data_IF_245667658467
#
_entry.id   IF_245667658467
#
_cell.length_a   1.000
_cell.length_b   1.000
_cell.length_c   1.000
_cell.angle_alpha   90.00
_cell.angle_beta   90.00
_cell.angle_gamma   90.00
#
_symmetry.space_group_name_H-M   'P 1'
#
loop_
_entity.id
_entity.type
_entity.pdbx_description
1 polymer ?
#
# COMPACT_ATOMS: atom_id res chain seq x y z
N UNK A 1 -13.66 9.46 10.85
CA UNK A 1 -14.97 10.44 11.17
C UNK A 1 -15.62 10.00 9.63
N UNK A 2 -16.50 8.99 10.19
CA UNK A 2 -16.66 8.62 8.62
C UNK A 2 -18.16 8.83 8.45
N UNK A 3 -18.21 9.74 8.00
CA UNK A 3 -19.72 10.42 7.31
C UNK A 3 -19.97 10.00 5.94
N UNK A 4 -20.73 9.33 5.46
CA UNK A 4 -21.65 8.94 4.29
C UNK A 4 -21.32 7.42 3.82
N UNK A 5 -21.97 6.54 4.58
CA UNK A 5 -22.06 5.10 3.63
C UNK A 5 -24.08 5.04 4.50
N UNK A 6 -24.22 5.27 3.47
CA UNK A 6 -26.10 5.22 3.74
C UNK A 6 -26.81 5.34 2.89
N UNK A 7 -26.19 5.78 1.32
CA UNK A 7 -26.73 5.69 0.14
C UNK A 7 -25.35 4.60 -0.80
N UNK A 8 -26.42 3.58 -1.16
CA UNK A 8 -25.66 2.80 -2.28
C UNK A 8 -25.01 3.65 -3.40
N UNK A 9 -24.03 3.07 -4.31
CA UNK A 9 -22.84 3.68 -5.15
C UNK A 9 -23.85 4.59 -5.85
N UNK A 10 -24.10 5.90 -5.94
CA UNK A 10 -25.29 6.75 -7.54
C UNK A 10 -24.33 6.09 -8.65
N UNK A 11 -25.08 5.81 -9.89
CA UNK A 11 -24.50 6.21 -11.20
C UNK A 11 -23.66 7.26 -11.43
N UNK A 12 -22.31 6.70 -11.54
CA UNK A 12 -21.42 7.44 -12.20
C UNK A 12 -20.25 8.51 -10.92
N UNK A 13 -20.93 8.12 -9.61
CA UNK A 13 -20.10 8.79 -8.45
C UNK A 13 -18.70 8.53 -8.50
N UNK A 14 -18.38 7.79 -9.37
CA UNK A 14 -16.68 7.74 -9.44
C UNK A 14 -16.36 8.47 -10.23
N UNK A 15 -16.78 8.74 -11.62
CA UNK A 15 -16.61 9.64 -12.71
C UNK A 15 -15.81 10.77 -12.63
N UNK A 16 -14.87 11.23 -12.32
CA UNK A 16 -14.21 12.60 -11.97
C UNK A 16 -14.16 13.72 -13.61
N UNK A 17 -14.03 12.78 -14.86
CA UNK A 17 -13.89 13.28 -16.14
C UNK A 17 -14.23 12.33 -17.15
N UNK A 18 -14.83 12.70 -18.37
CA UNK A 18 -15.18 11.77 -19.51
C UNK A 18 -14.43 12.91 -20.48
N UNK A 19 -14.42 12.21 -21.95
CA UNK A 19 -13.94 13.01 -23.08
C UNK A 19 -15.24 13.32 -23.71
N UNK A 20 -15.21 14.36 -24.12
CA UNK A 20 -16.34 14.75 -25.10
C UNK A 20 -16.72 13.63 -26.62
N UNK A 21 -18.09 13.92 -26.83
CA UNK A 21 -18.79 12.98 -28.12
C UNK A 21 -18.94 11.67 -27.59
N UNK A 22 -19.16 11.07 -26.69
CA UNK A 22 -19.31 9.93 -26.41
C UNK A 22 -18.29 8.65 -26.44
N UNK A 23 -17.03 9.01 -26.45
CA UNK A 23 -16.13 8.34 -26.67
C UNK A 23 -15.44 7.54 -25.31
N UNK A 24 -16.01 8.06 -24.43
CA UNK A 24 -15.69 6.95 -23.05
C UNK A 24 -16.62 6.55 -22.48
N UNK A 25 -17.49 6.27 -23.18
CA UNK A 25 -19.24 4.90 -22.77
C UNK A 25 -19.41 4.33 -23.74
N UNK A 26 -19.65 3.19 -23.36
CA UNK A 26 -19.86 2.33 -24.56
C UNK A 26 -21.04 1.62 -23.75
N UNK A 27 -22.35 1.17 -24.68
CA UNK A 27 -23.27 0.23 -24.56
C UNK A 27 -22.78 -1.29 -24.82
N UNK A 28 -22.92 -2.08 -23.63
CA UNK A 28 -22.61 -3.03 -23.45
C UNK A 28 -23.11 -4.25 -22.86
N UNK A 29 -23.05 -5.35 -23.27
CA UNK A 29 -24.05 -6.86 -23.43
C UNK A 29 -23.09 -7.26 -22.04
N UNK A 30 -24.08 -7.39 -20.82
CA UNK A 30 -22.85 -8.03 -19.60
C UNK A 30 -23.67 -9.31 -19.63
N UNK A 31 -22.61 -10.28 -19.34
CA UNK A 31 -23.24 -11.96 -19.00
C UNK A 31 -24.05 -11.69 -17.77
N UNK A 32 -25.35 -12.81 -18.21
CA UNK A 32 -25.94 -13.01 -17.09
C UNK A 32 -25.53 -13.85 -16.02
N UNK A 33 -26.03 -13.59 -14.24
CA UNK A 33 -25.79 -14.51 -13.57
C UNK A 33 -24.88 -13.99 -12.64
N UNK A 34 -24.38 -13.05 -12.47
CA UNK A 34 -23.23 -11.71 -12.03
C UNK A 34 -23.89 -11.31 -10.66
N UNK A 35 -25.09 -12.05 -10.01
CA UNK A 35 -25.72 -10.80 -9.25
C UNK A 35 -25.92 -9.47 -9.82
N UNK A 36 -26.19 -8.44 -8.28
CA UNK A 36 -26.19 -7.46 -8.42
C UNK A 36 -24.90 -6.80 -8.72
N UNK A 37 -24.69 -5.93 -9.61
CA UNK A 37 -23.13 -5.04 -10.03
C UNK A 37 -23.49 -3.67 -9.60
N UNK A 38 -22.55 -3.21 -8.81
CA UNK A 38 -23.25 -1.69 -8.84
C UNK A 38 -22.22 -0.94 -9.69
N UNK A 39 -22.68 0.41 -9.65
CA UNK A 39 -21.79 1.51 -10.17
C UNK A 39 -21.04 1.32 -9.82
N UNK A 40 -19.68 1.90 -10.55
CA UNK A 40 -18.04 1.79 -10.51
C UNK A 40 -17.19 -0.07 -10.11
N UNK A 41 -18.19 -1.08 -10.56
CA UNK A 41 -17.57 -2.16 -10.65
C UNK A 41 -16.62 -2.48 -11.70
N UNK A 42 -15.56 -3.27 -11.54
CA UNK A 42 -14.31 -3.22 -12.23
C UNK A 42 -15.03 -4.61 -13.58
N UNK A 43 -15.13 -4.14 -15.26
CA UNK A 43 -14.83 -5.12 -15.61
C UNK A 43 -13.96 -5.32 -17.00
N UNK A 44 -13.56 -6.84 -17.08
CA UNK A 44 -12.92 -7.65 -18.09
C UNK A 44 -13.26 -6.72 -19.78
N UNK A 45 -12.96 -7.91 -20.33
CA UNK A 45 -12.90 -7.57 -21.73
C UNK A 45 -14.08 -8.18 -22.32
N UNK A 46 -14.81 -9.26 -21.59
CA UNK A 46 -15.79 -9.86 -22.04
C UNK A 46 -17.31 -9.27 -21.20
N UNK A 47 -17.08 -7.72 -20.68
CA UNK A 47 -17.86 -7.56 -19.83
C UNK A 47 -18.11 -8.26 -18.66
N UNK A 48 -17.48 -9.03 -17.51
CA UNK A 48 -17.60 -10.14 -16.62
C UNK A 48 -17.31 -9.30 -15.63
N UNK A 49 -17.39 -9.50 -14.78
CA UNK A 49 -16.68 -8.89 -13.37
C UNK A 49 -15.12 -9.21 -13.46
N UNK A 50 -14.35 -8.34 -13.32
CA UNK A 50 -12.80 -8.69 -13.59
C UNK A 50 -12.23 -9.69 -11.81
N UNK A 51 -12.36 -11.30 -12.04
CA UNK A 51 -12.08 -11.10 -10.52
C UNK A 51 -10.35 -12.04 -10.70
N UNK A 52 -9.47 -11.27 -11.68
CA UNK A 52 -8.10 -10.63 -11.77
C UNK A 52 -8.37 -8.86 -12.23
N UNK A 53 -7.83 -9.10 -10.95
CA UNK A 53 -7.95 -7.05 -10.94
C UNK A 53 -6.73 -6.83 -12.61
N UNK A 54 -5.91 -7.68 -12.32
CA UNK A 54 -5.32 -7.36 -14.06
C UNK A 54 -5.62 -7.15 -15.05
N UNK A 55 -6.87 -8.02 -15.40
CA UNK A 55 -7.77 -8.00 -16.35
C UNK A 55 -9.28 -6.79 -16.47
N UNK A 56 -9.21 -5.69 -15.57
CA UNK A 56 -9.63 -4.67 -15.16
C UNK A 56 -9.32 -3.47 -16.24
N UNK A 57 -10.40 -3.68 -17.38
CA UNK A 57 -10.21 -2.90 -18.34
C UNK A 57 -11.78 -1.52 -19.07
N UNK A 58 -12.72 -1.79 -17.65
CA UNK A 58 -13.85 -1.34 -17.99
C UNK A 58 -14.49 -0.65 -16.80
N UNK A 59 -15.10 0.24 -16.52
CA UNK A 59 -15.81 0.52 -15.21
C UNK A 59 -17.47 0.78 -15.12
N UNK A 60 -18.34 0.00 -15.13
CA UNK A 60 -19.55 -0.21 -15.03
C UNK A 60 -20.42 1.13 -14.34
N UNK A 61 -20.77 1.89 -15.67
CA UNK A 61 -21.69 3.47 -15.23
C UNK A 61 -22.43 3.48 -14.45
N UNK A 62 -23.38 2.39 -14.34
CA UNK A 62 -24.82 2.34 -13.51
C UNK A 62 -24.81 0.99 -13.09
N UNK A 63 -25.63 1.08 -12.26
CA UNK A 63 -26.06 -0.76 -10.99
C UNK A 63 -26.72 -1.12 -12.44
N UNK A 64 -26.59 -2.56 -12.23
CA UNK A 64 -27.12 -3.72 -13.19
C UNK A 64 -27.54 -4.98 -12.35
N UNK A 65 -28.45 -5.54 -12.35
CA UNK A 65 -28.62 -6.65 -12.31
C UNK A 65 -28.86 -7.57 -13.20
N UNK A 66 -28.25 -8.62 -12.93
CA UNK A 66 -27.61 -9.35 -14.15
C UNK A 66 -28.23 -11.05 -13.80
N UNK A 67 -29.08 -11.07 -12.62
CA UNK A 67 -29.88 -12.50 -12.28
C UNK A 67 -28.51 -13.21 -11.15
N UNK A 68 -29.41 -13.85 -10.67
CA UNK A 68 -28.53 -14.95 -9.60
C UNK A 68 -27.40 -16.11 -10.79
N UNK A 69 -26.46 -15.97 -9.61
CA UNK A 69 -26.02 -17.77 -10.56
C UNK A 69 -26.71 -18.20 -11.41
N UNK A 70 -26.70 -18.85 -12.55
CA UNK A 70 -27.24 -19.72 -12.82
C UNK A 70 -27.03 -21.16 -12.40
N UNK A 71 -27.76 -21.78 -12.04
CA UNK A 71 -27.93 -23.81 -11.64
C UNK A 71 -27.43 -24.18 -13.15
N UNK A 72 -27.07 -25.47 -12.65
CA UNK A 72 -26.90 -27.07 -13.28
C UNK A 72 -27.57 -26.74 -14.57
N UNK A 73 -27.09 -26.26 -15.56
CA UNK A 73 -27.64 -26.76 -17.10
C UNK A 73 -28.64 -25.60 -17.34
N UNK A 74 -29.04 -24.09 -16.39
CA UNK A 74 -29.63 -22.90 -16.64
C UNK A 74 -28.88 -22.13 -17.40
N UNK A 75 -29.26 -20.87 -18.61
CA UNK A 75 -28.99 -20.03 -18.86
C UNK A 75 -29.75 -18.68 -18.20
N UNK A 76 -28.78 -17.90 -17.70
CA UNK A 76 -28.88 -16.38 -17.45
C UNK A 76 -28.63 -15.23 -18.92
N UNK A 77 -30.27 -14.84 -19.34
CA UNK A 77 -29.76 -14.08 -20.97
C UNK A 77 -29.33 -12.92 -20.04
N UNK A 78 -28.33 -12.35 -20.94
CA UNK A 78 -27.73 -11.37 -20.91
C UNK A 78 -28.40 -10.21 -20.85
N UNK A 79 -27.69 -9.36 -20.20
CA UNK A 79 -28.97 -7.61 -19.90
C UNK A 79 -27.67 -6.75 -20.38
N UNK A 80 -28.72 -5.40 -20.86
CA UNK A 80 -27.77 -4.12 -20.74
C UNK A 80 -27.39 -3.41 -20.45
N UNK A 81 -25.72 -2.96 -20.33
CA UNK A 81 -25.68 -1.94 -19.17
C UNK A 81 -24.57 -1.02 -19.99
N UNK A 82 -24.13 0.05 -19.41
CA UNK A 82 -23.06 0.50 -19.71
C UNK A 82 -21.79 1.12 -19.09
N UNK A 83 -20.64 0.85 -19.66
CA UNK A 83 -19.67 1.04 -19.22
C UNK A 83 -18.29 2.11 -19.37
N UNK A 84 -17.53 2.57 -18.45
CA UNK A 84 -16.93 3.79 -19.03
C UNK A 84 -15.71 2.40 -19.64
N UNK A 85 -15.19 3.11 -20.72
CA UNK A 85 -13.87 1.97 -21.27
C UNK A 85 -13.01 2.93 -21.93
N UNK A 86 -12.78 3.95 -21.93
CA UNK A 86 -11.11 5.06 -22.30
C UNK A 86 -11.91 6.26 -22.29
N UNK A 87 -10.41 6.85 -22.19
CA UNK A 87 -10.71 8.47 -21.79
C UNK A 87 -11.19 9.10 -21.13
N UNK A 88 -11.40 8.71 -19.70
CA UNK A 88 -11.59 8.94 -18.32
C UNK A 88 -10.86 8.93 -17.48
N UNK A 89 -10.84 10.00 -16.60
CA UNK A 89 -10.58 10.07 -15.02
C UNK A 89 -11.67 9.19 -13.79
N UNK A 90 -11.18 8.38 -13.28
CA UNK A 90 -12.42 7.71 -11.84
C UNK A 90 -11.68 8.41 -10.83
N UNK A 91 -12.22 8.29 -9.50
CA UNK A 91 -11.74 8.46 -8.36
C UNK A 91 -12.00 6.73 -8.11
N UNK A 92 -10.38 6.24 -7.57
CA UNK A 92 -10.28 5.23 -7.30
C UNK A 92 -11.04 4.86 -6.02
N UNK A 93 -10.88 5.58 -4.67
CA UNK A 93 -11.98 5.15 -3.93
C UNK A 93 -13.67 5.07 -3.64
N UNK A 94 -13.88 5.19 -4.66
CA UNK A 94 -15.30 5.34 -5.23
C UNK A 94 -15.69 4.17 -6.32
N UNK A 95 -14.80 3.64 -6.75
CA UNK A 95 -15.03 2.54 -7.39
C UNK A 95 -15.33 1.07 -6.35
N UNK A 96 -16.16 0.50 -6.98
CA UNK A 96 -16.84 -0.58 -6.42
C UNK A 96 -16.04 -2.06 -5.88
N UNK A 97 -14.99 -1.75 -5.01
CA UNK A 97 -13.92 -2.68 -4.69
C UNK A 97 -14.81 -3.83 -3.53
N UNK A 98 -14.31 -5.39 -3.95
CA UNK A 98 -15.42 -6.54 -3.15
C UNK A 98 -14.30 -6.27 -2.10
N UNK A 99 -15.16 -6.62 -1.10
CA UNK A 99 -14.45 -6.81 0.32
C UNK A 99 -13.19 -7.65 0.61
N UNK A 100 -11.95 -6.75 1.65
CA UNK A 100 -10.90 -7.56 1.87
C UNK A 100 -9.93 -7.25 0.29
N UNK A 101 -10.27 -6.08 -0.58
CA UNK A 101 -9.62 -5.88 -1.64
C UNK A 101 -8.09 -5.46 -1.00
N UNK A 102 -6.67 -5.64 -1.44
CA UNK A 102 -5.74 -5.15 -0.90
C UNK A 102 -5.36 -3.79 -1.58
N UNK A 103 -4.25 -3.09 -1.10
CA UNK A 103 -3.89 -1.79 -1.85
C UNK A 103 -3.07 -2.43 -2.92
N UNK A 104 -2.22 -3.24 -2.67
CA UNK A 104 -1.72 -3.90 -4.13
C UNK A 104 -2.43 -4.33 -5.33
N UNK A 105 -3.92 -4.99 -5.25
CA UNK A 105 -4.72 -5.52 -5.74
C UNK A 105 -5.67 -4.22 -6.53
N UNK A 106 -5.83 -3.07 -5.77
CA UNK A 106 -6.20 -1.98 -6.46
C UNK A 106 -5.24 -1.44 -6.87
N UNK A 107 -3.80 -1.46 -6.98
CA UNK A 107 -2.45 -0.60 -7.71
C UNK A 107 -2.52 -1.58 -8.79
N UNK A 108 -2.79 -2.56 -9.03
CA UNK A 108 -2.91 -3.45 -10.23
C UNK A 108 -4.31 -3.45 -10.92
N UNK A 109 -4.98 -3.21 -10.40
CA UNK A 109 -6.73 -2.52 -11.21
C UNK A 109 -6.43 -0.98 -12.03
N UNK A 110 -5.64 -0.16 -11.38
CA UNK A 110 -5.48 0.70 -11.72
C UNK A 110 -4.60 1.29 -12.76
N UNK A 111 -3.36 0.37 -12.54
CA UNK A 111 -2.46 0.07 -13.96
C UNK A 111 -3.30 -0.25 -15.01
N UNK A 112 -4.48 -1.51 -14.89
CA UNK A 112 -4.67 -2.41 -15.68
C UNK A 112 -6.19 -1.32 -16.81
N UNK A 113 -6.70 -0.15 -15.61
CA UNK A 113 -7.52 0.57 -16.31
C UNK A 113 -6.50 1.51 -17.02
N UNK A 114 -5.72 2.33 -16.43
CA UNK A 114 -4.63 3.41 -16.93
C UNK A 114 -4.29 3.05 -18.46
N UNK A 115 -3.72 1.70 -18.73
CA UNK A 115 -3.34 0.99 -19.79
C UNK A 115 -4.46 0.68 -21.25
N UNK A 116 -6.14 0.51 -20.24
CA UNK A 116 -7.04 0.57 -21.22
C UNK A 116 -7.45 2.07 -21.26
N UNK A 117 -6.45 2.97 -21.34
CA UNK A 117 -7.13 4.73 -21.29
C UNK A 117 -8.12 5.66 -19.90
N UNK A 118 -8.08 4.59 -18.92
CA UNK A 118 -8.97 4.97 -17.42
C UNK A 118 -7.81 5.39 -16.70
N UNK A 119 -7.77 6.86 -16.03
CA UNK A 119 -7.08 7.17 -15.41
C UNK A 119 -7.48 7.41 -13.63
N UNK A 120 -6.97 6.20 -13.32
CA UNK A 120 -7.61 6.16 -11.93
C UNK A 120 -6.60 7.06 -10.65
N UNK A 121 -7.78 8.35 -10.27
CA UNK A 121 -7.29 9.17 -9.92
C UNK A 121 -7.33 8.82 -8.04
N UNK A 122 -6.59 9.15 -7.01
CA UNK A 122 -7.02 9.04 -5.32
C UNK A 122 -6.27 10.17 -5.14
N UNK A 123 -7.08 10.34 -4.14
CA UNK A 123 -6.92 11.46 -3.08
C UNK A 123 -6.26 11.06 -1.83
N UNK A 124 -6.01 9.81 -1.74
CA UNK A 124 -4.91 8.85 -0.78
C UNK A 124 -4.58 7.47 -2.51
N UNK A 125 -3.30 7.92 -2.64
CA UNK A 125 -2.90 6.18 -3.06
C UNK A 125 -2.81 5.32 -2.81
N UNK A 126 -3.32 4.17 -2.76
CA UNK A 126 -2.84 3.12 -2.14
C UNK A 126 -1.48 2.76 -2.05
N UNK A 127 -0.75 2.25 -0.92
CA UNK A 127 0.57 2.05 -0.84
C UNK A 127 1.22 1.14 -1.41
N UNK A 128 2.19 0.15 -2.08
CA UNK A 128 2.31 -0.83 -2.20
C UNK A 128 2.92 -1.73 -1.04
N UNK A 129 2.50 -2.94 -0.91
CA UNK A 129 3.34 -3.56 -0.13
C UNK A 129 5.06 -3.97 -0.91
N UNK A 130 5.78 -3.98 0.54
CA UNK A 130 7.39 -4.01 -0.01
C UNK A 130 7.83 -2.77 -0.50
N UNK A 131 7.03 -1.82 -0.30
CA UNK A 131 7.59 -0.22 -0.08
C UNK A 131 8.51 0.28 1.08
N UNK A 132 9.47 0.43 1.00
CA UNK A 132 9.60 1.02 1.84
C UNK A 132 9.33 2.18 2.96
N UNK A 133 8.82 1.91 4.26
CA UNK A 133 8.32 3.14 4.73
C UNK A 133 8.95 4.02 6.31
N UNK A 134 9.29 3.07 7.06
CA UNK A 134 9.90 3.03 8.35
C UNK A 134 10.66 2.54 8.42
N UNK A 135 11.85 2.55 9.66
CA UNK A 135 12.71 2.04 10.47
C UNK A 135 12.01 1.40 11.46
N UNK A 136 12.58 0.10 12.39
CA UNK A 136 12.61 -0.77 13.02
C UNK A 136 13.32 -1.62 13.71
N UNK A 137 14.08 -1.01 15.14
CA UNK A 137 14.92 -1.36 15.46
C UNK A 137 14.75 -3.09 15.77
N UNK A 138 15.68 -3.96 15.78
CA UNK A 138 15.37 -5.07 16.15
C UNK A 138 16.07 -6.11 17.12
N UNK A 139 17.56 -5.46 17.24
CA UNK A 139 18.52 -6.14 18.46
C UNK A 139 19.32 -4.54 18.66
N UNK A 140 19.78 -4.37 19.79
CA UNK A 140 20.37 -3.64 20.46
C UNK A 140 20.36 -3.52 21.60
N UNK A 141 21.59 -3.44 22.70
CA UNK A 141 22.00 -3.53 24.03
C UNK A 141 20.66 -2.98 24.51
N UNK A 142 20.17 -3.39 26.20
CA UNK A 142 19.36 -2.80 26.53
C UNK A 142 20.59 -2.74 28.18
N UNK A 143 21.78 -2.84 28.45
CA UNK A 143 22.44 -2.74 28.85
C UNK A 143 24.14 -2.46 28.66
N UNK A 144 25.69 -1.69 28.95
CA UNK A 144 26.23 -1.55 28.11
C UNK A 144 27.36 -0.77 29.78
N UNK A 145 28.90 -1.28 29.44
CA UNK A 145 29.85 -0.69 30.23
C UNK A 145 30.39 0.46 29.31
N UNK A 146 30.89 1.55 29.61
CA UNK A 146 31.54 3.05 29.11
C UNK A 146 32.82 2.38 28.28
N UNK A 147 32.96 3.14 27.43
CA UNK A 147 34.12 2.32 26.07
C UNK A 147 34.48 0.86 26.37
N UNK A 148 33.90 0.00 27.02
CA UNK A 148 33.35 -1.26 26.00
C UNK A 148 32.34 -1.61 25.06
N UNK A 149 32.70 -2.82 24.33
CA UNK A 149 31.69 -3.16 23.43
C UNK A 149 30.48 -3.35 23.85
N UNK A 150 29.36 -2.95 23.12
CA UNK A 150 27.85 -3.21 23.85
C UNK A 150 27.19 -4.15 22.83
N UNK A 151 27.82 -4.71 21.77
CA UNK A 151 27.41 -5.75 20.65
C UNK A 151 26.99 -5.07 19.63
N UNK A 152 26.01 -5.49 18.90
CA UNK A 152 25.75 -5.00 17.36
C UNK A 152 24.41 -4.47 17.47
N UNK A 153 24.46 -3.62 16.37
CA UNK A 153 22.85 -2.73 16.84
C UNK A 153 22.10 -3.35 15.29
N UNK A 154 21.44 -3.99 15.15
CA UNK A 154 20.54 -4.27 13.86
C UNK A 154 18.97 -3.77 13.95
N UNK A 155 18.74 -2.93 12.60
CA UNK A 155 17.63 -2.29 12.57
C UNK A 155 16.89 -3.02 10.78
N UNK A 156 15.57 -2.84 10.73
CA UNK A 156 14.98 -2.83 9.49
C UNK A 156 14.17 -2.06 9.12
N UNK A 157 14.45 -2.07 7.28
CA UNK A 157 13.27 -1.35 6.73
C UNK A 157 12.02 -2.16 6.39
N UNK A 158 10.99 -1.63 6.86
CA UNK A 158 9.96 -2.02 6.91
C UNK A 158 8.87 -1.48 5.93
N UNK A 159 7.89 -2.34 5.75
CA UNK A 159 6.99 -1.64 4.89
C UNK A 159 6.01 -0.97 5.41
N UNK A 160 4.88 -0.17 5.34
CA UNK A 160 3.99 0.35 6.25
C UNK A 160 3.13 -0.53 6.77
N UNK A 161 3.15 -2.25 6.19
CA UNK A 161 2.41 -3.12 6.90
C UNK A 161 3.52 -4.14 8.09
N UNK A 162 4.88 -3.31 7.79
CA UNK A 162 5.60 -4.32 8.98
C UNK A 162 6.26 -5.56 8.22
N UNK A 163 6.27 -5.51 7.03
CA UNK A 163 7.13 -6.62 6.41
C UNK A 163 8.43 -5.89 5.98
N UNK A 164 9.13 -6.70 6.22
CA UNK A 164 11.04 -6.68 5.90
C UNK A 164 10.59 -6.54 4.46
N UNK A 165 11.63 -5.56 3.85
CA UNK A 165 11.77 -4.52 2.32
C UNK A 165 13.31 -5.47 1.71
N UNK A 166 12.81 -6.76 1.47
CA UNK A 166 14.66 -7.41 1.15
C UNK A 166 15.11 -6.96 -0.25
N UNK A 167 14.41 -5.60 -1.00
CA UNK A 167 14.82 -5.35 -1.88
C UNK A 167 15.53 -3.76 -1.73
N UNK A 168 15.60 -2.78 0.04
CA UNK A 168 15.90 -2.03 0.15
C UNK A 168 17.14 -1.93 0.74
N UNK A 169 17.94 -0.82 -0.53
CA UNK A 169 19.43 -0.21 0.04
C UNK A 169 19.54 0.77 0.76
N UNK A 170 18.57 0.96 1.49
CA UNK A 170 18.49 2.47 2.18
C UNK A 170 19.65 3.03 2.70
N UNK A 171 20.35 3.86 2.77
CA UNK A 171 21.29 4.83 3.59
C UNK A 171 21.12 4.80 5.25
N UNK A 172 20.99 3.98 6.03
CA UNK A 172 20.70 4.25 7.65
C UNK A 172 21.24 4.70 8.28
N UNK A 173 21.36 5.78 9.10
CA UNK A 173 22.50 6.55 10.15
C UNK A 173 21.83 5.91 11.41
N UNK A 174 22.53 5.79 12.23
CA UNK A 174 22.77 5.68 13.30
C UNK A 174 23.32 6.19 14.12
N UNK A 175 22.90 6.93 15.62
CA UNK A 175 23.36 8.12 15.72
C UNK A 175 22.87 8.07 17.55
N UNK A 176 23.00 8.61 18.37
CA UNK A 176 22.80 8.54 19.80
C UNK A 176 21.87 10.06 19.99
N UNK A 177 20.54 9.38 20.34
CA UNK A 177 19.37 10.13 20.18
C UNK A 177 19.27 11.35 21.86
N UNK A 178 19.83 10.47 22.35
CA UNK A 178 19.84 11.12 23.81
C UNK A 178 21.15 10.72 24.44
N UNK A 179 21.21 11.67 26.11
CA UNK A 179 22.05 10.86 26.79
C UNK A 179 23.40 11.46 26.97
N UNK A 180 24.65 11.05 28.09
CA UNK A 180 25.88 11.47 28.05
C UNK A 180 26.66 11.01 27.21
N UNK A 181 27.95 11.21 26.79
CA UNK A 181 29.11 11.01 25.75
C UNK A 181 29.02 10.81 24.49
N UNK A 182 29.52 9.88 23.65
CA UNK A 182 29.46 9.29 22.33
C UNK A 182 29.29 8.47 22.26
N UNK A 183 28.29 7.89 20.88
CA UNK A 183 28.72 6.74 20.18
C UNK A 183 29.78 6.75 19.23
N UNK A 184 30.41 5.36 19.49
CA UNK A 184 31.34 4.53 18.78
C UNK A 184 30.49 3.58 17.67
N UNK A 185 31.16 3.62 16.28
CA UNK A 185 30.99 2.90 15.44
C UNK A 185 28.92 2.52 15.19
N UNK A 186 28.79 3.60 15.13
CA UNK A 186 27.57 4.49 14.40
C UNK A 186 27.67 4.56 13.19
N UNK A 187 26.67 5.85 12.64
CA UNK A 187 27.07 6.23 11.14
C UNK A 187 26.09 5.56 10.64
N UNK A 188 26.32 6.17 9.16
CA UNK A 188 25.62 6.13 8.06
C UNK A 188 26.43 4.52 7.42
N UNK A 189 24.95 3.39 7.46
CA UNK A 189 25.10 2.06 6.47
C UNK A 189 24.05 2.12 5.67
N UNK A 190 24.54 1.55 4.22
CA UNK A 190 23.57 0.92 3.63
C UNK A 190 22.76 -0.25 4.28
N UNK A 191 21.56 -0.92 3.68
CA UNK A 191 20.86 -2.13 4.03
C UNK A 191 21.21 -2.94 2.85
N UNK A 192 21.49 -4.07 3.53
CA UNK A 192 21.86 -5.23 2.84
C UNK A 192 20.03 -6.13 2.80
N UNK A 193 19.64 -6.59 2.10
CA UNK A 193 18.43 -7.39 2.02
C UNK A 193 17.22 -6.56 3.33
N UNK A 194 17.20 -5.10 3.12
CA UNK A 194 16.15 -4.67 4.09
C UNK A 194 17.02 -4.24 5.70
N UNK A 195 17.99 -4.78 5.79
CA UNK A 195 18.63 -5.11 7.06
C UNK A 195 19.44 -4.49 7.27
N UNK A 196 20.22 -3.35 8.17
CA UNK A 196 21.42 -2.73 8.70
C UNK A 196 21.87 -2.99 10.26
N UNK A 197 23.11 -3.17 10.05
CA UNK A 197 23.74 -3.79 11.21
C UNK A 197 25.07 -3.00 11.49
N UNK A 198 25.22 -2.59 12.53
CA UNK A 198 26.14 -1.66 12.66
C UNK A 198 26.81 -2.65 14.09
N UNK A 199 28.14 -2.75 13.74
CA UNK A 199 29.16 -4.02 14.83
C UNK A 199 29.85 -3.24 16.01
N UNK A 200 29.76 -3.90 16.96
CA UNK A 200 30.20 -3.62 18.08
C UNK A 200 30.15 -2.09 18.53
N UNK A 201 28.70 -1.67 19.18
CA UNK A 201 28.57 0.16 18.85
C UNK A 201 29.26 -0.41 20.41
N UNK A 202 29.60 1.41 20.88
CA UNK A 202 30.04 1.37 22.35
C UNK A 202 29.96 2.96 22.89
N UNK A 203 29.95 2.73 24.18
CA UNK A 203 29.25 4.18 24.57
C UNK A 203 30.45 4.81 25.34
N UNK A 204 30.48 6.47 24.98
CA UNK A 204 32.29 6.94 26.12
C UNK A 204 31.61 7.15 27.00
N UNK A 205 30.42 7.02 27.79
CA UNK A 205 30.27 7.67 29.14
C UNK A 205 28.95 7.24 29.76
N UNK A 206 28.85 7.12 31.20
CA UNK A 206 27.75 6.18 32.06
C UNK A 206 26.51 6.97 31.80
N UNK A 207 25.60 6.49 31.89
CA UNK A 207 24.38 7.20 31.95
C UNK A 207 23.13 6.26 31.23
N UNK A 208 21.71 7.30 31.22
CA UNK A 208 21.11 6.77 30.62
C UNK A 208 21.01 6.67 28.56
N UNK A 209 20.82 6.48 27.72
CA UNK A 209 21.42 7.17 26.29
C UNK A 209 19.86 5.69 25.64
N UNK A 210 19.56 6.77 24.44
CA UNK A 210 18.79 6.18 23.33
C UNK A 210 18.95 6.08 22.05
N UNK A 211 19.44 5.50 21.04
CA UNK A 211 19.89 5.54 20.34
C UNK A 211 18.61 5.62 18.82
N UNK A 212 18.97 6.26 17.94
CA UNK A 212 18.03 6.69 16.67
C UNK A 212 18.82 6.42 15.14
N UNK A 213 17.73 5.71 14.45
CA UNK A 213 18.02 5.15 13.58
C UNK A 213 17.49 5.65 12.61
N UNK A 214 17.68 6.74 11.24
CA UNK A 214 17.13 7.64 10.48
C UNK A 214 17.53 6.63 8.99
N UNK A 215 16.74 7.32 7.97
CA UNK A 215 16.84 7.27 6.55
C UNK A 215 15.97 8.15 5.85
N UNK A 216 16.35 8.63 4.33
CA UNK A 216 15.89 9.98 3.92
C UNK A 216 14.34 9.48 3.75
N UNK A 217 13.31 10.01 4.15
CA UNK A 217 12.10 9.64 3.39
C UNK A 217 11.64 8.63 4.00
N UNK A 218 12.30 8.04 5.43
CA UNK A 218 11.53 7.10 5.89
C UNK A 218 10.82 7.22 7.63
N UNK A 219 10.13 6.95 8.50
CA UNK A 219 9.49 6.78 9.44
C UNK A 219 11.20 6.64 10.50
N UNK A 220 11.94 7.18 11.00
CA UNK A 220 12.80 7.10 12.05
C UNK A 220 12.85 6.13 13.07
N UNK A 221 13.45 5.28 13.74
CA UNK A 221 13.26 4.38 14.84
C UNK A 221 13.76 5.20 16.04
N UNK A 222 13.25 4.89 17.09
CA UNK A 222 13.84 5.61 18.36
C UNK A 222 14.23 4.07 19.50
N UNK A 223 15.30 3.55 19.68
CA UNK A 223 15.60 2.49 20.70
C UNK A 223 14.50 3.23 22.27
N UNK A 224 14.24 2.01 23.46
CA UNK A 224 14.10 2.04 24.30
C UNK A 224 15.83 2.65 24.82
N UNK A 225 15.46 3.08 26.78
CA UNK A 225 16.14 3.82 26.97
C UNK A 225 17.68 2.44 27.56
N UNK A 226 18.77 2.33 27.19
CA UNK A 226 20.23 1.67 27.14
C UNK A 226 20.89 2.16 28.65
N UNK A 227 20.99 1.24 29.37
CA UNK A 227 21.53 2.08 30.71
C UNK A 227 23.37 1.52 30.40
N UNK A 228 24.10 2.60 30.59
CA UNK A 228 25.67 2.55 30.28
C UNK A 228 26.06 2.70 31.59
N UNK A 229 26.42 1.78 32.59
CA UNK A 229 27.68 1.36 33.54
C UNK A 229 28.54 2.18 33.14
N UNK A 230 29.12 2.79 34.28
CA UNK A 230 31.11 3.01 34.58
C UNK A 230 31.68 2.16 34.49
N UNK A 231 32.62 2.37 33.80
CA UNK A 231 33.92 1.44 33.39
C UNK A 231 34.43 0.87 35.07
#
# INVERSE_FOLDING_TARGET
>A
MDLLMTNGVRTAAFLLSEANGERSRELITIPGGQGKLSAGTLLNTDNEVAEDFNEAIKVLYGAVDTGDAPEQGETVPPVKGVAINYDAEVHGELLAWPEGTTDDQKLIAANALDAAGIVTRWTEKPVASGAAHHIEFINYPSSATAGAPAGNVVAHVKDVFGALVTGSTASVTLTKATGPGTLSNGGAKAAVDGVVTWQDVSFSAAGTVTLSAVATGLTPAVSDDITVAAA
#
